data_IF_229534484840
#
_entry.id   IF_229534484840
#
_cell.length_a   1.000
_cell.length_b   1.000
_cell.length_c   1.000
_cell.angle_alpha   90.00
_cell.angle_beta   90.00
_cell.angle_gamma   90.00
#
_symmetry.space_group_name_H-M   'P 1'
#
loop_
_entity.id
_entity.type
_entity.pdbx_description
1 polymer ?
#
# COMPACT_ATOMS: atom_id res chain seq x y z
N UNK A 1 -5.97 -26.50 1.94
CA UNK A 1 -5.08 -26.16 2.48
C UNK A 1 -5.27 -25.70 3.99
N UNK A 2 -4.46 -26.35 4.96
CA UNK A 2 -4.33 -26.39 6.61
C UNK A 2 -3.49 -25.79 7.24
N UNK A 3 -4.16 -23.71 7.43
CA UNK A 3 -3.95 -22.79 8.19
C UNK A 3 -3.72 -22.98 9.40
N UNK A 4 -2.92 -23.60 10.03
CA UNK A 4 -2.04 -23.72 11.26
C UNK A 4 -3.19 -24.69 12.10
N UNK A 5 -3.36 -25.49 11.89
CA UNK A 5 -4.52 -26.73 12.72
C UNK A 5 -5.86 -26.23 11.93
N UNK A 6 -6.28 -25.03 11.35
CA UNK A 6 -7.63 -24.98 11.16
C UNK A 6 -7.83 -25.37 9.58
N UNK A 7 -8.57 -26.34 9.38
CA UNK A 7 -9.00 -26.19 8.05
C UNK A 7 -10.20 -25.43 7.61
N UNK A 8 -9.67 -24.19 6.78
CA UNK A 8 -10.41 -23.76 6.10
C UNK A 8 -12.26 -24.61 5.49
N UNK A 9 -12.58 -24.00 5.29
CA UNK A 9 -14.38 -24.52 4.78
C UNK A 9 -14.49 -25.13 3.58
N UNK A 10 -13.12 -24.18 2.76
CA UNK A 10 -13.05 -24.26 1.02
C UNK A 10 -11.60 -25.18 0.74
N UNK A 11 -11.66 -25.30 -0.16
CA UNK A 11 -9.98 -25.94 -0.94
C UNK A 11 -9.76 -25.02 -1.97
N UNK A 12 -8.64 -23.95 -1.29
CA UNK A 12 -7.73 -23.30 -2.15
C UNK A 12 -6.75 -24.23 -2.92
N UNK A 13 -7.08 -24.01 -4.62
CA UNK A 13 -5.92 -24.89 -5.27
C UNK A 13 -5.09 -23.56 -6.40
N UNK A 14 -4.17 -24.41 -7.03
CA UNK A 14 -2.86 -23.15 -7.39
C UNK A 14 -3.86 -22.03 -8.62
N UNK A 15 -5.15 -21.97 -8.77
CA UNK A 15 -5.83 -21.70 -10.05
C UNK A 15 -6.37 -20.41 -9.12
N UNK A 16 -6.59 -20.77 -7.69
CA UNK A 16 -7.29 -19.33 -7.46
C UNK A 16 -5.85 -18.37 -6.43
N UNK A 17 -4.57 -18.69 -6.91
CA UNK A 17 -3.19 -17.67 -6.65
C UNK A 17 -3.45 -16.76 -7.66
N UNK A 18 -3.60 -15.52 -7.08
CA UNK A 18 -3.78 -14.10 -7.40
C UNK A 18 -2.55 -13.47 -7.59
N UNK A 19 -1.37 -13.79 -6.56
CA UNK A 19 -0.07 -13.51 -6.22
C UNK A 19 0.42 -13.95 -5.52
N UNK A 20 2.65 -14.19 -5.20
CA UNK A 20 3.44 -14.67 -5.26
C UNK A 20 4.57 -14.16 -4.35
N UNK A 21 5.02 -13.90 -3.35
CA UNK A 21 5.85 -13.23 -3.09
C UNK A 21 7.35 -14.38 -2.61
N UNK A 22 8.26 -14.04 -2.01
CA UNK A 22 9.08 -14.30 -1.38
C UNK A 22 8.46 -15.13 0.15
N UNK A 23 7.98 -14.76 0.59
CA UNK A 23 7.45 -15.06 1.82
C UNK A 23 5.89 -15.89 1.97
N UNK A 24 5.32 -15.14 1.39
CA UNK A 24 3.63 -15.00 1.15
C UNK A 24 3.36 -15.72 -0.01
N UNK A 25 2.03 -16.28 -0.23
CA UNK A 25 1.26 -16.89 -1.30
C UNK A 25 -0.31 -15.44 -1.31
N UNK A 26 -0.71 -15.23 -2.06
CA UNK A 26 -1.96 -14.55 -2.06
C UNK A 26 -2.77 -15.10 -2.62
N UNK A 27 -4.26 -15.90 -2.51
CA UNK A 27 -4.81 -16.55 -3.16
C UNK A 27 -6.50 -15.60 -2.97
N UNK A 28 -7.55 -15.70 -3.94
CA UNK A 28 -8.52 -15.28 -3.84
C UNK A 28 -9.78 -16.62 -3.64
N UNK A 29 -10.84 -15.51 -2.89
CA UNK A 29 -11.10 -16.52 -2.21
C UNK A 29 -13.02 -16.02 -2.61
N UNK A 30 -13.45 -16.36 -3.94
CA UNK A 30 -14.61 -15.50 -4.57
C UNK A 30 -13.85 -14.40 -5.00
N UNK A 31 -14.70 -13.45 -5.31
CA UNK A 31 -14.22 -12.46 -5.92
C UNK A 31 -14.35 -10.99 -5.40
N UNK A 32 -14.53 -11.15 -3.80
CA UNK A 32 -14.25 -10.32 -3.34
C UNK A 32 -13.30 -10.11 -1.97
N UNK A 33 -12.59 -11.46 -1.97
CA UNK A 33 -12.01 -11.74 -0.61
C UNK A 33 -10.27 -12.06 -0.98
N UNK A 34 -9.40 -11.52 -0.76
CA UNK A 34 -7.94 -12.18 -0.66
C UNK A 34 -7.45 -12.42 0.57
N UNK A 35 -6.76 -14.06 0.35
CA UNK A 35 -6.01 -14.19 1.82
C UNK A 35 -4.60 -14.08 1.30
N UNK A 36 -3.53 -13.48 2.16
CA UNK A 36 -2.20 -13.83 1.94
C UNK A 36 -2.32 -14.97 2.91
N UNK A 37 -1.14 -15.88 2.78
CA UNK A 37 -0.99 -17.38 3.22
C UNK A 37 0.57 -17.23 3.42
N UNK A 38 1.42 -17.47 4.54
CA UNK A 38 2.80 -17.87 4.55
C UNK A 38 2.65 -19.11 3.49
N UNK A 39 4.28 -18.92 3.14
CA UNK A 39 4.69 -20.91 2.20
C UNK A 39 5.66 -21.52 3.54
N UNK A 40 4.38 -22.43 3.75
CA UNK A 40 4.75 -23.24 4.53
C UNK A 40 4.73 -24.69 3.81
N UNK A 41 6.01 -25.49 4.11
CA UNK A 41 6.44 -26.80 3.26
C UNK A 41 5.60 -27.85 4.74
N UNK A 42 4.87 -29.06 4.16
CA UNK A 42 4.60 -29.91 4.80
C UNK A 42 4.73 -31.50 3.91
N UNK A 43 5.35 -32.44 4.45
CA UNK A 43 5.36 -33.38 3.86
C UNK A 43 5.61 -34.90 4.64
N UNK A 44 5.12 -36.15 4.04
CA UNK A 44 5.49 -37.18 3.93
C UNK A 44 6.89 -37.60 4.61
N UNK A 45 7.77 -36.68 3.98
CA UNK A 45 9.02 -36.97 3.66
C UNK A 45 9.68 -35.91 4.58
N UNK A 46 11.26 -35.87 4.99
CA UNK A 46 11.72 -34.94 5.92
C UNK A 46 12.45 -33.59 4.77
N UNK A 47 11.53 -32.61 5.38
CA UNK A 47 11.74 -31.18 4.57
C UNK A 47 13.57 -31.01 4.37
N UNK A 48 13.86 -30.59 3.65
CA UNK A 48 15.16 -29.74 3.66
C UNK A 48 15.50 -28.53 4.35
N UNK A 49 16.97 -28.11 5.19
CA UNK A 49 17.48 -27.25 6.10
C UNK A 49 17.12 -25.90 5.62
N UNK A 50 16.66 -25.84 3.66
CA UNK A 50 16.51 -25.08 3.58
C UNK A 50 14.79 -24.78 3.28
N UNK A 51 14.13 -25.95 3.43
CA UNK A 51 12.28 -25.29 3.33
C UNK A 51 11.95 -25.24 4.28
N UNK A 52 12.85 -25.64 5.65
CA UNK A 52 12.32 -25.35 7.04
C UNK A 52 12.91 -23.67 7.50
N UNK A 53 13.80 -23.24 6.96
CA UNK A 53 14.23 -22.02 7.01
C UNK A 53 13.15 -20.83 6.31
N UNK A 54 12.83 -21.20 4.93
CA UNK A 54 12.03 -20.28 4.15
C UNK A 54 10.61 -20.62 4.96
N UNK A 55 10.53 -21.42 5.65
CA UNK A 55 8.86 -21.30 6.25
C UNK A 55 8.38 -20.66 7.43
N UNK A 56 9.65 -21.02 8.20
CA UNK A 56 10.39 -19.51 9.77
C UNK A 56 10.11 -18.63 9.14
N UNK A 57 10.83 -18.53 8.19
CA UNK A 57 10.77 -16.91 7.84
C UNK A 57 9.51 -16.43 7.27
N UNK A 58 8.62 -17.00 6.73
CA UNK A 58 7.36 -16.75 5.77
C UNK A 58 6.04 -16.91 6.88
N UNK A 59 6.33 -17.17 8.19
CA UNK A 59 5.95 -17.45 9.30
C UNK A 59 6.10 -15.95 9.93
N UNK A 60 7.63 -15.59 10.28
CA UNK A 60 7.73 -14.68 11.05
C UNK A 60 7.82 -13.43 10.21
N UNK A 61 7.59 -13.21 8.84
CA UNK A 61 7.07 -11.94 7.72
C UNK A 61 5.45 -11.78 8.19
N UNK A 62 4.63 -13.01 8.00
CA UNK A 62 3.05 -13.02 8.20
C UNK A 62 2.73 -12.41 9.59
N UNK A 63 3.67 -12.94 10.84
CA UNK A 63 3.19 -12.52 11.89
C UNK A 63 3.31 -10.88 12.01
N UNK A 64 5.10 -10.19 11.52
CA UNK A 64 4.98 -8.99 11.63
C UNK A 64 4.16 -8.49 10.69
N UNK A 65 3.54 -8.45 9.45
CA UNK A 65 2.57 -7.59 8.90
C UNK A 65 1.14 -7.73 9.58
N UNK A 66 0.94 -8.65 10.44
CA UNK A 66 -0.16 -8.84 11.20
C UNK A 66 -0.29 -7.40 12.63
N UNK A 67 1.15 -7.36 13.09
CA UNK A 67 1.50 -6.25 14.14
C UNK A 67 1.02 -5.00 13.37
N UNK A 68 1.27 -5.17 11.94
CA UNK A 68 1.66 -3.52 11.34
C UNK A 68 0.13 -3.43 10.98
N UNK A 69 -0.59 -4.48 10.66
CA UNK A 69 -2.40 -4.10 10.28
C UNK A 69 -3.23 -4.47 11.82
N UNK A 70 -2.37 -4.37 13.00
CA UNK A 70 -3.12 -4.04 14.33
C UNK A 70 -2.99 -2.49 14.70
N UNK A 71 -2.17 -1.76 14.22
CA UNK A 71 -1.80 -0.42 14.44
C UNK A 71 -2.69 -0.25 13.31
N UNK A 72 -2.48 -0.59 11.85
CA UNK A 72 -3.64 0.32 11.01
C UNK A 72 -4.80 0.41 10.97
N UNK A 73 -5.64 -0.96 11.33
CA UNK A 73 -6.76 -1.14 11.59
C UNK A 73 -7.29 -0.02 12.26
N UNK A 74 -6.05 0.04 13.90
CA UNK A 74 -6.93 1.41 15.31
C UNK A 74 -7.00 2.90 14.54
N UNK A 75 -6.08 3.06 13.42
CA UNK A 75 -5.99 4.20 13.07
C UNK A 75 -5.95 4.20 11.06
N UNK A 76 -7.30 3.66 10.92
CA UNK A 76 -7.57 3.70 9.23
C UNK A 76 -7.64 4.53 8.42
N UNK A 77 -6.51 4.59 7.27
CA UNK A 77 -6.51 5.64 6.33
C UNK A 77 -7.37 5.13 4.76
N UNK A 78 -7.86 5.95 4.13
CA UNK A 78 -8.62 5.86 2.80
C UNK A 78 -8.00 5.26 2.09
N UNK A 79 -6.70 5.44 1.91
CA UNK A 79 -5.27 5.15 0.67
C UNK A 79 -4.89 3.55 1.51
N UNK A 80 -5.16 3.35 2.60
CA UNK A 80 -4.29 1.84 3.10
C UNK A 80 -5.66 0.90 3.13
N UNK A 81 -4.74 -0.26 2.39
CA UNK A 81 -5.58 -1.33 2.27
C UNK A 81 -5.92 -1.83 4.09
N UNK A 82 -6.93 -1.90 4.34
CA UNK A 82 -7.59 -2.51 5.47
C UNK A 82 -7.55 -4.27 5.42
N UNK A 83 -7.50 -4.31 6.53
CA UNK A 83 -8.19 -6.28 6.74
C UNK A 83 -9.12 -6.82 6.76
N UNK A 84 -10.11 -7.66 6.36
CA UNK A 84 -10.96 -7.56 6.90
C UNK A 84 -11.26 -8.84 8.22
N UNK A 85 -9.50 -8.85 8.74
CA UNK A 85 -9.08 -9.55 9.82
C UNK A 85 -7.64 -11.02 9.56
N UNK A 86 -7.08 -10.71 10.24
CA UNK A 86 -6.04 -12.10 10.64
C UNK A 86 -6.38 -12.53 11.77
N UNK A 87 -5.65 -14.03 11.24
CA UNK A 87 -5.74 -15.12 12.29
C UNK A 87 -4.40 -15.68 12.30
N UNK A 88 -3.95 -16.45 12.63
CA UNK A 88 -2.23 -17.51 12.62
C UNK A 88 -1.76 -17.80 11.22
N UNK A 89 -2.76 -18.32 10.75
CA UNK A 89 -2.65 -18.89 9.29
C UNK A 89 -2.27 -17.93 8.11
N UNK A 90 -2.70 -16.53 7.90
CA UNK A 90 -2.99 -15.42 7.27
C UNK A 90 -4.21 -14.34 7.35
N UNK A 91 -3.56 -13.73 6.49
CA UNK A 91 -4.25 -12.35 6.64
C UNK A 91 -5.83 -12.17 5.98
N UNK A 92 -6.58 -11.73 5.96
CA UNK A 92 -7.99 -11.69 4.86
C UNK A 92 -7.90 -10.13 4.82
N UNK A 93 -7.84 -9.83 3.55
CA UNK A 93 -8.52 -8.65 2.79
C UNK A 93 -9.19 -8.57 2.03
N UNK A 94 -10.04 -7.01 1.60
CA UNK A 94 -10.70 -7.26 0.09
C UNK A 94 -9.84 -7.19 -1.20
N UNK A 95 -10.51 -8.32 -1.94
CA UNK A 95 -9.71 -8.70 -3.05
C UNK A 95 -9.58 -6.55 -4.01
N UNK A 96 -8.91 -6.52 -4.54
CA UNK A 96 -9.18 -5.36 -5.51
C UNK A 96 -8.71 -6.02 -6.51
N UNK A 97 -9.35 -5.34 -8.02
CA UNK A 97 -9.29 -6.11 -9.41
C UNK A 97 -8.43 -6.19 -10.28
N UNK A 98 -6.85 -5.39 -9.68
CA UNK A 98 -5.77 -4.47 -10.20
C UNK A 98 -5.08 -3.62 -9.55
N UNK A 99 -3.71 -3.91 -9.50
CA UNK A 99 -2.72 -2.72 -8.65
C UNK A 99 -2.41 -2.05 -10.59
N UNK A 100 -1.94 -1.03 -9.73
CA UNK A 100 -1.27 0.22 -10.59
C UNK A 100 -0.58 -0.30 -11.64
N UNK A 101 0.33 -0.90 -10.97
CA UNK A 101 1.25 -1.97 -12.38
C UNK A 101 0.54 -2.40 -13.35
N UNK A 102 0.01 -2.89 -13.34
CA UNK A 102 -1.23 -4.16 -14.48
C UNK A 102 -1.76 -2.90 -15.40
N UNK A 103 -2.50 -1.89 -14.53
CA UNK A 103 -2.90 -1.40 -15.23
C UNK A 103 -2.31 -0.15 -16.28
N UNK A 104 -0.97 0.66 -15.45
CA UNK A 104 -0.42 1.37 -16.65
C UNK A 104 0.30 0.44 -17.67
N UNK A 105 0.58 -0.66 -17.41
CA UNK A 105 1.04 -1.93 -18.63
C UNK A 105 0.07 -1.74 -19.68
N UNK A 106 -1.64 -2.00 -19.34
CA UNK A 106 -2.75 -2.04 -20.10
C UNK A 106 -2.78 -1.29 -21.15
N UNK A 107 -3.33 -0.54 -20.70
CA UNK A 107 -3.65 1.19 -21.76
C UNK A 107 -2.69 2.18 -20.86
N UNK A 108 -2.01 2.86 -20.86
CA UNK A 108 -1.08 3.95 -20.75
C UNK A 108 -1.41 5.81 -20.82
N UNK A 109 -2.03 5.23 -22.54
CA UNK A 109 -2.91 6.64 -23.05
C UNK A 109 -4.08 6.80 -22.33
N UNK A 110 -4.84 6.07 -21.47
CA UNK A 110 -6.53 6.08 -21.09
C UNK A 110 -6.09 7.15 -19.97
N UNK A 111 -4.82 7.09 -19.17
CA UNK A 111 -4.89 7.66 -18.15
C UNK A 111 -4.74 9.25 -18.15
N UNK A 112 -5.46 9.74 -17.03
CA UNK A 112 -5.40 11.18 -17.82
C UNK A 112 -4.50 11.98 -16.33
N UNK A 113 -3.94 13.49 -16.67
CA UNK A 113 -3.03 13.72 -15.85
C UNK A 113 -3.49 14.40 -14.28
N UNK A 114 -4.79 14.74 -14.44
CA UNK A 114 -5.50 14.62 -12.46
C UNK A 114 -5.50 13.33 -12.17
N UNK A 115 -5.61 12.54 -13.28
CA UNK A 115 -5.85 10.98 -12.30
C UNK A 115 -4.24 10.54 -11.62
N UNK A 116 -3.45 10.40 -12.74
CA UNK A 116 -2.08 10.27 -12.24
C UNK A 116 -1.90 11.46 -10.74
N UNK A 117 -1.73 12.22 -11.21
CA UNK A 117 -1.46 13.43 -9.74
C UNK A 117 -2.61 12.87 -8.74
N UNK A 118 -3.50 12.67 -8.79
CA UNK A 118 -4.42 12.03 -7.81
C UNK A 118 -3.91 10.86 -7.14
N UNK A 119 -3.39 10.11 -8.04
CA UNK A 119 -2.55 8.10 -7.32
C UNK A 119 -1.91 8.50 -6.05
N UNK A 120 -0.55 9.94 -7.30
CA UNK A 120 0.34 9.94 -5.96
C UNK A 120 0.16 10.83 -4.88
N UNK A 121 -1.22 11.81 -5.29
CA UNK A 121 -0.95 12.50 -4.07
C UNK A 121 -1.73 11.89 -2.38
N UNK A 122 -2.66 10.62 -3.29
CA UNK A 122 -3.24 8.89 -2.23
C UNK A 122 -2.30 8.56 -1.73
N UNK A 123 -1.58 8.47 -2.37
CA UNK A 123 0.10 7.30 -1.91
C UNK A 123 0.75 8.27 -1.38
N UNK A 124 1.47 9.71 -1.09
CA UNK A 124 1.50 9.92 -0.20
C UNK A 124 1.04 10.77 0.93
N UNK A 125 -0.25 10.55 0.77
CA UNK A 125 -1.53 10.70 2.39
C UNK A 125 -0.90 9.67 2.90
N UNK A 126 -0.97 8.47 2.63
CA UNK A 126 -1.17 6.97 3.15
C UNK A 126 0.23 6.92 3.03
N UNK A 127 1.39 7.04 2.70
CA UNK A 127 2.82 7.28 3.36
C UNK A 127 3.04 8.47 4.85
N UNK A 128 2.45 9.47 4.42
CA UNK A 128 2.63 10.46 5.67
C UNK A 128 2.02 9.74 6.70
N UNK A 129 0.25 9.30 6.73
CA UNK A 129 0.01 8.56 7.70
C UNK A 129 0.43 7.52 8.36
N UNK A 130 1.37 6.71 8.01
CA UNK A 130 2.33 5.55 7.96
C UNK A 130 3.40 6.27 8.97
N UNK A 131 4.25 6.87 8.65
CA UNK A 131 4.97 8.09 9.10
C UNK A 131 4.60 8.80 10.56
N UNK A 132 3.61 9.43 10.39
CA UNK A 132 2.71 9.49 11.80
C UNK A 132 2.51 8.40 13.01
N UNK A 133 2.68 7.36 12.68
CA UNK A 133 2.76 6.38 13.59
C UNK A 133 3.94 5.38 14.00
N UNK A 134 5.26 6.35 13.22
CA UNK A 134 6.75 5.90 13.62
C UNK A 134 7.18 5.00 12.35
N UNK A 135 6.03 4.77 11.64
CA UNK A 135 6.55 3.25 10.61
C UNK A 135 6.85 4.05 9.09
N UNK A 136 7.68 2.94 8.55
CA UNK A 136 8.54 3.27 7.14
C UNK A 136 7.63 2.08 6.42
N UNK A 137 6.95 2.38 5.29
CA UNK A 137 6.23 1.04 4.31
C UNK A 137 7.32 0.22 4.02
N UNK A 138 8.83 1.26 3.17
CA UNK A 138 9.63 0.20 2.50
C UNK A 138 9.57 -0.59 1.64
N UNK A 139 8.79 -0.43 0.51
CA UNK A 139 8.34 -0.84 -0.50
C UNK A 139 7.22 -0.10 -1.57
N UNK A 140 7.59 0.81 -1.44
CA UNK A 140 6.56 1.72 -2.07
C UNK A 140 6.83 1.63 -3.80
N UNK A 141 5.60 1.12 -4.45
CA UNK A 141 5.82 1.19 -5.64
C UNK A 141 4.57 0.85 -6.57
N UNK A 142 4.29 0.88 -7.76
CA UNK A 142 2.78 0.54 -8.36
C UNK A 142 2.55 -1.15 -8.54
N UNK A 143 3.72 -1.74 -8.40
CA UNK A 143 2.84 -3.22 -8.05
C UNK A 143 2.55 -3.35 -6.54
N UNK A 144 2.61 -2.68 -5.56
CA UNK A 144 2.25 -2.84 -4.41
C UNK A 144 1.18 -1.78 -4.12
N UNK A 145 0.79 -0.70 -5.19
CA UNK A 145 -0.38 0.06 -4.87
C UNK A 145 -1.53 0.07 -5.68
N UNK A 146 -2.75 -0.74 -4.70
CA UNK A 146 -3.95 -1.90 -5.39
C UNK A 146 -4.73 -0.25 -5.83
N UNK A 147 -5.67 -1.23 -6.45
CA UNK A 147 -7.31 0.12 -7.15
C UNK A 147 -8.22 -0.76 -6.59
N UNK A 148 -9.08 0.22 -6.16
CA UNK A 148 -10.44 0.54 -5.95
C UNK A 148 -11.65 0.65 -7.30
N UNK A 149 -12.60 0.37 -6.83
CA UNK A 149 -13.61 0.38 -8.30
C UNK A 149 -13.78 1.77 -9.01
N UNK A 150 -13.47 2.55 -8.17
CA UNK A 150 -13.58 4.19 -7.97
C UNK A 150 -12.12 4.39 -8.47
N UNK A 151 -11.28 4.18 -8.72
CA UNK A 151 -9.94 3.85 -9.15
C UNK A 151 -8.87 5.08 -7.86
N UNK A 152 -9.49 4.80 -7.19
CA UNK A 152 -8.49 5.33 -5.65
C UNK A 152 -7.61 4.21 -5.39
N UNK A 153 -6.45 4.46 -4.47
CA UNK A 153 -5.71 3.57 -4.86
C UNK A 153 -5.85 2.77 -3.15
N UNK A 154 -5.15 1.89 -2.89
CA UNK A 154 -4.93 1.19 -1.90
C UNK A 154 -3.77 0.97 -1.31
N UNK A 155 -2.19 0.94 -0.88
CA UNK A 155 -1.02 1.02 -0.24
C UNK A 155 -1.19 -0.53 0.30
N UNK A 156 -0.77 -1.39 -0.14
CA UNK A 156 -0.87 -2.61 0.37
C UNK A 156 0.34 -3.30 0.62
N UNK A 157 0.58 -4.85 0.85
CA UNK A 157 2.15 -5.07 1.35
C UNK A 157 2.44 -4.49 2.43
N UNK A 158 2.73 -4.95 3.61
CA UNK A 158 3.30 -4.61 4.50
C UNK A 158 4.51 -5.26 4.95
N UNK A 159 5.19 -6.35 4.25
CA UNK A 159 5.83 -7.28 4.32
C UNK A 159 7.07 -6.49 4.93
N UNK A 160 7.85 -5.67 4.37
CA UNK A 160 8.56 -4.77 4.17
C UNK A 160 8.83 -3.50 5.15
N UNK A 161 7.54 -3.56 6.18
CA UNK A 161 7.34 -2.46 6.83
C UNK A 161 7.87 -2.82 8.31
N UNK A 162 8.42 -1.41 8.91
CA UNK A 162 9.17 -1.68 10.07
C UNK A 162 9.00 -0.29 10.51
N UNK A 163 9.79 0.06 11.53
CA UNK A 163 9.72 0.95 12.31
C UNK A 163 10.50 2.44 11.91
N UNK A 164 10.50 3.59 12.20
CA UNK A 164 11.79 4.22 11.29
C UNK A 164 13.35 4.05 12.29
N UNK A 165 14.16 3.95 11.25
CA UNK A 165 15.38 3.96 12.15
C UNK A 165 15.60 2.64 12.25
N UNK A 166 15.21 1.44 12.21
CA UNK A 166 15.12 0.05 12.29
C UNK A 166 16.18 -0.10 10.73
N UNK A 167 16.66 -1.66 10.48
CA UNK A 167 17.05 -1.67 8.96
C UNK A 167 15.91 -2.17 8.19
N UNK A 168 16.31 -1.85 7.07
CA UNK A 168 15.68 -2.18 6.17
C UNK A 168 15.36 -3.94 5.74
N UNK A 169 14.21 -4.44 5.62
CA UNK A 169 14.01 -6.05 5.28
C UNK A 169 14.79 -6.51 4.32
N UNK A 170 13.82 -5.85 2.98
CA UNK A 170 14.08 -5.28 1.74
C UNK A 170 13.67 -4.37 1.14
N UNK A 171 13.95 -4.29 -0.26
CA UNK A 171 13.60 -3.33 -0.66
C UNK A 171 13.75 -3.36 -2.42
N UNK A 172 13.04 -3.05 -3.40
CA UNK A 172 13.33 -2.70 -4.74
C UNK A 172 13.57 -1.95 -5.63
N UNK A 173 14.63 -1.81 -6.01
CA UNK A 173 15.14 -0.74 -7.55
C UNK A 173 14.24 -1.17 -8.60
N UNK A 174 13.95 0.34 -9.19
CA UNK A 174 14.43 1.58 -8.73
C UNK A 174 14.31 2.74 -7.66
N UNK A 175 12.85 2.09 -7.08
CA UNK A 175 12.19 2.35 -5.64
C UNK A 175 13.04 2.48 -4.78
N UNK A 176 14.28 2.08 -4.18
CA UNK A 176 15.22 2.49 -3.15
C UNK A 176 16.27 2.61 -3.41
N UNK A 177 17.09 3.78 -2.77
CA UNK A 177 18.68 3.67 -2.79
C UNK A 177 19.29 2.55 -2.14
N UNK A 178 19.97 1.68 -2.99
CA UNK A 178 20.03 0.33 -2.38
C UNK A 178 21.02 0.78 -1.05
N UNK A 179 21.93 1.87 -1.03
CA UNK A 179 22.93 2.32 -0.08
C UNK A 179 22.19 2.71 1.22
N UNK A 180 20.88 3.14 1.22
CA UNK A 180 20.35 3.43 2.54
C UNK A 180 19.90 1.91 3.22
N UNK A 181 20.27 1.57 4.24
CA UNK A 181 20.12 0.44 5.08
C UNK A 181 19.27 0.56 6.36
N UNK A 182 19.13 1.65 6.35
CA UNK A 182 17.87 2.19 7.41
C UNK A 182 16.64 2.72 6.90
N UNK A 183 15.88 2.07 7.50
CA UNK A 183 14.33 2.44 6.98
C UNK A 183 14.43 4.04 7.58
N UNK A 184 13.85 5.26 6.92
CA UNK A 184 13.37 6.31 7.03
C UNK A 184 12.46 7.09 6.13
N UNK A 185 11.99 8.49 6.58
CA UNK A 185 11.30 9.13 5.35
C UNK A 185 12.12 9.76 4.16
N UNK A 186 13.56 9.67 4.12
CA UNK A 186 14.52 9.50 3.38
C UNK A 186 14.28 8.30 2.59
N UNK A 187 14.63 7.27 2.88
CA UNK A 187 13.94 6.00 1.77
C UNK A 187 12.42 5.87 1.22
N UNK A 188 11.65 6.49 1.54
CA UNK A 188 10.13 7.11 1.36
C UNK A 188 10.38 7.71 0.32
N UNK A 189 10.81 9.23 1.24
CA UNK A 189 10.53 10.03 -0.48
C UNK A 189 11.19 9.60 -1.31
N UNK A 190 12.65 8.88 -1.23
CA UNK A 190 13.11 8.31 -2.66
C UNK A 190 11.90 7.03 -3.29
N UNK A 191 11.80 6.45 -3.03
CA UNK A 191 10.19 5.78 -3.38
C UNK A 191 9.69 6.65 -3.72
N UNK A 192 9.11 7.60 -3.35
CA UNK A 192 7.43 8.37 -4.07
C UNK A 192 7.99 9.28 -4.97
N UNK A 193 9.30 9.61 -5.07
CA UNK A 193 10.30 10.33 -6.29
C UNK A 193 10.19 9.33 -7.44
N UNK A 194 10.56 7.90 -7.50
CA UNK A 194 10.58 7.21 -8.33
C UNK A 194 9.35 6.48 -8.93
N UNK A 195 8.62 6.64 -7.78
CA UNK A 195 6.75 6.54 -7.92
C UNK A 195 6.01 6.93 -9.01
N UNK A 196 6.41 8.55 -8.50
CA UNK A 196 5.75 9.66 -9.37
C UNK A 196 6.64 9.84 -10.78
N UNK A 197 7.72 9.57 -10.56
CA UNK A 197 8.65 9.34 -12.13
C UNK A 197 7.71 8.21 -13.29
N UNK A 198 7.54 7.14 -12.92
CA UNK A 198 7.14 6.13 -12.92
C UNK A 198 4.96 6.10 -13.44
N UNK A 199 4.87 6.78 -12.45
CA UNK A 199 2.94 7.36 -12.99
C UNK A 199 3.16 8.66 -14.05
N UNK A 200 4.22 9.12 -13.67
CA UNK A 200 3.59 10.15 -15.19
C UNK A 200 4.69 10.14 -16.53
N UNK A 201 5.78 9.33 -16.50
CA UNK A 201 6.18 9.17 -17.87
C UNK A 201 5.94 7.67 -18.60
N UNK A 202 5.60 6.48 -17.91
CA UNK A 202 5.10 5.37 -17.93
C UNK A 202 6.18 3.93 -17.90
N UNK A 203 7.19 4.89 -17.53
CA UNK A 203 8.61 3.71 -17.39
C UNK A 203 9.52 4.32 -16.08
N UNK A 204 9.55 3.16 -15.81
CA UNK A 204 10.83 3.37 -14.82
C UNK A 204 11.83 3.79 -14.53
N UNK A 205 12.57 5.01 -13.60
CA UNK A 205 13.78 5.58 -13.65
C UNK A 205 14.97 4.54 -13.53
N UNK A 206 15.60 5.24 -14.69
CA UNK A 206 17.19 4.56 -14.56
C UNK A 206 17.81 5.07 -13.91
N UNK A 207 18.29 4.44 -12.73
CA UNK A 207 19.64 5.33 -12.05
C UNK A 207 21.33 4.83 -12.50
N UNK A 208 22.39 5.96 -12.72
CA UNK A 208 23.64 5.80 -12.59
C UNK A 208 24.04 5.60 -11.68
N UNK A 209 24.61 4.16 -11.47
CA UNK A 209 25.09 3.70 -10.01
C UNK A 209 26.97 3.41 -10.08
N UNK A 210 27.72 4.53 -9.58
CA UNK A 210 29.21 4.38 -9.45
C UNK A 210 30.08 4.02 -8.36
N UNK A 211 30.60 3.04 -8.23
CA UNK A 211 31.31 2.64 -6.36
C UNK A 211 29.66 2.02 -5.87
N UNK A 212 30.03 2.97 -4.66
CA UNK A 212 28.73 2.66 -3.76
C UNK A 212 28.03 3.73 -3.19
N UNK A 213 27.84 4.55 -4.29
CA UNK A 213 26.33 5.92 -4.29
C UNK A 213 25.69 6.29 -5.43
N UNK A 214 24.83 6.32 -5.63
CA UNK A 214 23.97 7.03 -6.60
C UNK A 214 24.58 8.35 -7.31
N UNK A 215 24.64 8.62 -8.15
CA UNK A 215 25.43 9.86 -8.68
C UNK A 215 24.15 11.23 -8.80
N UNK A 216 24.23 12.29 -7.88
CA UNK A 216 23.45 13.31 -8.16
C UNK A 216 23.26 13.66 -8.81
N UNK A 217 24.65 14.11 -9.60
CA UNK A 217 24.70 14.67 -10.70
C UNK A 217 23.68 13.69 -12.28
N UNK A 218 23.84 12.53 -11.85
CA UNK A 218 23.26 11.87 -13.35
C UNK A 218 22.01 11.14 -12.81
N UNK A 219 20.94 11.74 -11.94
CA UNK A 219 19.44 11.53 -11.97
C UNK A 219 19.27 11.67 -13.30
N UNK A 220 18.04 10.61 -13.23
CA UNK A 220 16.82 11.02 -14.77
C UNK A 220 16.47 12.14 -14.83
N UNK A 221 16.64 12.76 -16.45
CA UNK A 221 16.04 13.97 -16.49
C UNK A 221 14.45 13.80 -16.36
N UNK A 222 13.89 15.28 -15.48
CA UNK A 222 12.76 15.19 -15.04
C UNK A 222 12.22 16.50 -15.65
N UNK A 223 12.91 17.14 -16.90
CA UNK A 223 12.67 17.87 -17.56
C UNK A 223 11.12 17.99 -18.08
N UNK A 224 10.14 18.88 -18.02
CA UNK A 224 8.78 19.16 -18.48
C UNK A 224 8.11 17.72 -18.64
N UNK A 225 8.05 16.95 -17.09
CA UNK A 225 7.49 16.01 -16.30
C UNK A 225 6.76 17.00 -15.13
N UNK A 226 5.20 16.76 -15.07
CA UNK A 226 4.79 17.18 -14.11
C UNK A 226 5.15 17.44 -12.57
N UNK A 227 5.55 18.34 -11.68
CA UNK A 227 6.26 18.42 -10.42
C UNK A 227 7.60 17.70 -10.65
N UNK A 228 8.05 18.15 -12.04
CA UNK A 228 9.70 17.44 -12.16
C UNK A 228 10.78 17.81 -11.46
N UNK A 229 10.15 18.98 -10.76
CA UNK A 229 11.18 19.50 -9.24
C UNK A 229 11.09 18.97 -8.07
N UNK A 230 9.62 18.42 -7.71
CA UNK A 230 9.23 17.32 -6.50
C UNK A 230 10.26 16.42 -6.45
N UNK A 231 10.05 15.89 -8.13
CA UNK A 231 10.88 13.93 -8.19
C UNK A 231 12.33 14.26 -7.72
N UNK A 232 12.72 15.24 -8.25
CA UNK A 232 13.97 15.84 -8.22
C UNK A 232 14.32 16.27 -6.77
N UNK A 233 13.85 16.95 -6.02
CA UNK A 233 14.36 16.84 -4.57
C UNK A 233 14.03 15.71 -3.56
N UNK A 234 12.99 15.08 -4.18
CA UNK A 234 12.53 13.31 -3.21
C UNK A 234 13.84 12.53 -3.68
N UNK A 235 14.45 12.82 -4.91
CA UNK A 235 15.70 11.31 -5.16
C UNK A 235 17.28 12.95 -4.57
N UNK A 236 16.85 13.93 -4.30
CA UNK A 236 17.66 14.22 -3.79
C UNK A 236 18.36 13.97 -2.27
N UNK A 237 16.66 13.71 -1.09
CA UNK A 237 16.44 13.51 -0.24
C UNK A 237 16.17 15.01 0.70
N UNK A 238 15.91 15.90 -0.17
CA UNK A 238 16.09 17.65 0.26
C UNK A 238 14.20 17.42 1.27
N UNK A 239 13.37 16.67 1.30
CA UNK A 239 12.30 16.31 2.40
C UNK A 239 12.86 16.34 3.84
N UNK A 240 12.18 17.28 4.63
CA UNK A 240 12.70 16.71 5.90
C UNK A 240 11.67 15.62 6.63
N UNK A 241 10.39 15.30 5.90
CA UNK A 241 9.46 14.78 6.57
C UNK A 241 8.39 14.45 4.75
N UNK A 242 7.85 13.05 5.43
CA UNK A 242 6.99 12.89 4.59
C UNK A 242 5.67 13.99 4.34
N UNK A 243 5.20 14.26 5.38
CA UNK A 243 4.21 15.75 5.77
C UNK A 243 4.54 16.56 4.92
N UNK A 244 6.09 17.06 5.09
CA UNK A 244 6.23 17.80 4.05
C UNK A 244 6.21 17.82 2.53
N UNK A 245 6.80 16.95 2.21
CA UNK A 245 6.45 16.37 0.67
C UNK A 245 5.01 16.19 0.40
N UNK A 246 4.28 15.80 0.81
CA UNK A 246 2.55 15.72 0.87
C UNK A 246 2.62 17.14 0.77
N UNK A 247 2.23 18.37 1.50
CA UNK A 247 2.19 19.81 1.27
C UNK A 247 2.67 20.12 -0.48
N UNK A 248 4.04 19.92 -0.97
CA UNK A 248 4.20 20.46 -1.92
C UNK A 248 3.52 19.57 -2.93
N UNK A 249 3.05 18.74 -2.95
CA UNK A 249 2.67 17.69 -4.11
C UNK A 249 0.92 18.26 -3.99
N UNK A 250 0.40 18.77 -3.08
CA UNK A 250 -1.11 19.41 -2.72
C UNK A 250 -0.98 20.44 -3.03
N UNK A 251 0.30 21.40 -3.53
CA UNK A 251 0.46 22.75 -3.65
C UNK A 251 0.15 22.61 -5.32
N UNK A 252 0.71 22.08 -5.95
CA UNK A 252 1.01 21.32 -7.29
C UNK A 252 -0.30 20.97 -7.95
N UNK A 253 -1.39 20.17 -7.22
CA UNK A 253 -2.63 19.98 -7.40
C UNK A 253 -3.78 20.95 -7.73
N UNK A 254 -3.71 22.17 -6.66
CA UNK A 254 -4.03 23.46 -6.44
C UNK A 254 -3.75 24.18 -7.43
N UNK A 255 -2.46 24.09 -8.02
CA UNK A 255 -1.74 25.04 -9.04
C UNK A 255 -2.34 24.67 -10.80
N UNK A 256 -2.40 23.39 -10.76
CA UNK A 256 -3.15 22.74 -11.87
C UNK A 256 -4.41 22.98 -12.27
N UNK A 257 -5.42 22.82 -10.78
CA UNK A 257 -7.07 23.30 -11.00
C UNK A 257 -6.99 24.65 -11.39
N UNK A 258 -6.49 25.47 -10.52
CA UNK A 258 -6.51 27.21 -11.42
C UNK A 258 -6.23 27.23 -12.84
N UNK A 259 -4.80 26.32 -12.88
CA UNK A 259 -4.53 26.78 -14.86
C UNK A 259 -5.91 26.23 -15.74
N UNK A 260 -6.38 25.05 -15.32
CA UNK A 260 -7.83 24.28 -15.97
C UNK A 260 -8.54 25.61 -16.19
N UNK A 261 -9.26 26.30 -14.44
CA UNK A 261 -10.10 27.12 -14.85
C UNK A 261 -9.56 28.52 -15.24
N UNK A 262 -8.50 28.56 -15.65
CA UNK A 262 -8.43 29.91 -16.23
C UNK A 262 -8.36 29.85 -18.28
N UNK A 263 -8.28 28.27 -18.59
CA UNK A 263 -8.43 28.35 -19.69
C UNK A 263 -10.14 27.82 -20.32
N UNK A 264 -10.97 27.92 -19.32
CA UNK A 264 -12.52 27.82 -19.27
C UNK A 264 -13.11 28.88 -19.20
N UNK A 265 -11.92 29.64 -18.58
CA UNK A 265 -12.17 31.43 -17.97
C UNK A 265 -12.67 32.49 -18.55
N UNK A 266 -12.87 32.58 -19.99
CA UNK A 266 -13.58 33.72 -20.63
C UNK A 266 -15.18 33.96 -20.46
N UNK A 267 -14.79 34.07 -19.06
CA UNK A 267 -16.60 34.72 -18.54
C UNK A 267 -16.78 33.84 -17.14
N UNK A 268 -16.85 34.13 -15.80
CA UNK A 268 -17.64 34.86 -14.94
C UNK A 268 -17.27 34.86 -13.49
N UNK A 269 -16.72 35.88 -12.88
CA UNK A 269 -16.68 36.46 -11.65
C UNK A 269 -18.07 35.93 -11.02
N UNK A 270 -18.00 35.14 -10.01
CA UNK A 270 -18.90 35.18 -8.93
C UNK A 270 -18.35 34.92 -7.58
N UNK A 271 -18.66 35.52 -6.84
CA UNK A 271 -18.31 35.66 -4.97
C UNK A 271 -19.19 34.94 -4.70
N UNK A 272 -18.96 33.72 -3.35
CA UNK A 272 -19.37 34.22 -2.21
C UNK A 272 -18.96 33.48 -1.04
N UNK A 273 -19.41 33.73 0.06
CA UNK A 273 -19.54 34.48 1.42
C UNK A 273 -19.13 33.25 2.34
N UNK A 274 -18.06 33.31 3.46
CA UNK A 274 -17.92 32.24 4.43
C UNK A 274 -18.72 32.07 4.98
N UNK A 275 -18.81 31.30 5.80
CA UNK A 275 -20.23 30.81 7.32
C UNK A 275 -19.33 29.61 7.91
N UNK A 276 -18.98 30.21 9.49
CA UNK A 276 -18.89 29.56 10.12
C UNK A 276 -19.91 28.62 11.02
N UNK A 277 -18.84 27.27 11.74
CA UNK A 277 -19.84 27.01 12.60
C UNK A 277 -18.77 25.95 13.50
N UNK A 278 -18.32 25.61 14.56
CA UNK A 278 -17.53 25.20 15.38
C UNK A 278 -18.46 24.05 16.39
N UNK A 279 -17.97 23.08 17.23
CA UNK A 279 -17.22 21.59 17.48
C UNK A 279 -18.10 21.20 18.22
N UNK A 280 -19.51 19.99 18.23
CA UNK A 280 -19.54 19.29 18.83
C UNK A 280 -18.45 18.27 19.64
N UNK A 281 -18.62 18.13 21.30
CA UNK A 281 -17.61 17.22 21.85
C UNK A 281 -18.74 15.87 22.02
N UNK A 282 -17.71 14.64 22.21
CA UNK A 282 -18.32 13.50 22.53
C UNK A 282 -17.42 12.67 23.75
N UNK A 283 -17.87 12.07 24.10
CA UNK A 283 -17.81 11.07 25.31
C UNK A 283 -16.88 10.17 25.36
N UNK A 284 -16.07 10.18 26.17
CA UNK A 284 -14.71 9.38 25.98
C UNK A 284 -15.59 7.73 26.97
N UNK A 285 -15.49 6.94 26.36
CA UNK A 285 -16.31 5.19 26.62
C UNK A 285 -14.94 4.06 27.13
N UNK A 286 -14.14 4.40 28.17
CA UNK A 286 -13.21 3.62 28.52
C UNK A 286 -13.89 1.84 28.74
N UNK A 287 -13.71 0.92 28.25
CA UNK A 287 -14.05 -0.31 28.08
C UNK A 287 -12.79 -1.54 27.37
N UNK A 288 -12.01 -2.18 28.98
CA UNK A 288 -10.72 -2.60 28.91
C UNK A 288 -11.58 -4.78 28.27
N UNK A 289 -11.43 -4.94 27.31
CA UNK A 289 -11.94 -6.45 26.60
C UNK A 289 -10.88 -6.85 26.70
N UNK A 290 -10.94 -8.30 27.35
CA UNK A 290 -10.02 -9.93 27.72
C UNK A 290 -10.14 -10.03 26.13
N UNK A 291 -8.62 -10.56 25.98
CA UNK A 291 -8.09 -10.59 24.39
C UNK A 291 -8.74 -12.07 23.88
N UNK A 292 -9.18 -12.55 24.98
CA UNK A 292 -9.92 -14.33 24.66
C UNK A 292 -11.06 -13.57 23.59
N UNK A 293 -12.15 -13.07 24.37
CA UNK A 293 -13.54 -12.54 24.02
C UNK A 293 -13.17 -11.92 22.52
N UNK A 294 -12.35 -11.04 22.17
CA UNK A 294 -12.05 -10.44 20.81
C UNK A 294 -11.85 -11.50 19.65
N UNK A 295 -11.66 -12.45 20.04
CA UNK A 295 -10.83 -13.99 19.14
C UNK A 295 -12.24 -14.61 18.62
N UNK A 296 -13.45 -14.64 19.59
CA UNK A 296 -14.66 -15.31 19.18
C UNK A 296 -15.27 -14.44 18.49
N UNK A 297 -15.32 -13.14 19.18
CA UNK A 297 -16.32 -12.22 18.40
C UNK A 297 -15.65 -11.98 17.13
N UNK A 298 -14.22 -12.44 16.56
CA UNK A 298 -13.50 -12.10 14.94
C UNK A 298 -13.76 -13.56 14.36
N UNK A 299 -13.95 -14.28 15.14
CA UNK A 299 -14.42 -15.68 14.22
C UNK A 299 -15.94 -16.10 13.98
N UNK A 300 -16.76 -15.06 14.67
CA UNK A 300 -18.27 -14.97 14.54
C UNK A 300 -18.85 -14.13 13.29
N UNK A 301 -17.87 -13.01 13.25
CA UNK A 301 -17.99 -12.17 12.13
C UNK A 301 -17.32 -13.14 10.60
N UNK A 302 -16.07 -13.82 10.68
CA UNK A 302 -16.08 -14.64 9.70
C UNK A 302 -17.39 -15.70 9.60
N UNK A 303 -17.77 -16.23 10.29
CA UNK A 303 -19.02 -17.30 9.67
C UNK A 303 -20.14 -16.71 9.69
N UNK A 304 -20.72 -15.19 10.13
CA UNK A 304 -20.95 -13.99 9.25
C UNK A 304 -21.27 -13.60 7.93
N UNK A 305 -19.47 -13.25 7.58
CA UNK A 305 -19.18 -12.68 6.33
C UNK A 305 -18.99 -13.89 5.29
N UNK A 306 -18.39 -15.50 5.89
CA UNK A 306 -18.48 -16.26 4.51
C UNK A 306 -20.26 -16.80 4.31
N UNK A 307 -21.05 -16.68 5.66
CA UNK A 307 -22.59 -17.31 5.21
C UNK A 307 -23.40 -16.07 4.69
N UNK A 308 -22.86 -14.81 4.48
CA UNK A 308 -22.78 -14.02 3.04
C UNK A 308 -22.76 -13.97 1.99
N UNK A 309 -21.46 -14.03 1.79
CA UNK A 309 -20.99 -14.64 0.65
C UNK A 309 -21.33 -15.83 -0.15
N UNK A 310 -21.62 -16.88 0.74
CA UNK A 310 -22.78 -17.87 0.31
C UNK A 310 -23.79 -17.88 -0.28
N UNK A 311 -25.07 -17.31 0.29
CA UNK A 311 -25.84 -15.91 -0.55
C UNK A 311 -25.50 -15.67 -1.73
N UNK A 312 -24.02 -14.70 -1.78
CA UNK A 312 -24.35 -14.16 -3.39
C UNK A 312 -24.05 -15.22 -4.55
N UNK A 313 -23.30 -15.85 -3.99
CA UNK A 313 -23.26 -16.99 -5.03
C UNK A 313 -24.13 -18.27 -5.52
N UNK A 314 -25.34 -18.18 -4.90
CA UNK A 314 -26.27 -19.05 -5.47
C UNK A 314 -27.64 -18.30 -5.79
N UNK A 315 -27.33 -16.80 -6.28
CA UNK A 315 -28.37 -16.16 -6.73
C UNK A 315 -28.07 -16.01 -8.45
N UNK A 316 -26.76 -16.38 -9.13
CA UNK A 316 -26.91 -16.42 -10.31
C UNK A 316 -27.17 -18.11 -11.23
N UNK A 317 -28.23 -17.63 -11.30
CA UNK A 317 -29.13 -19.16 -12.13
C UNK A 317 -29.42 -18.18 -13.36
#
# INVERSE_FOLDING_TARGET
MVLNEYTLPFRLTRADVIGSGSVSTVFAIGECIALKAPIVFRANIPLTDEQIEQSAESLASLEREKCIYDILNDHPHPNILQTILHCPGGIFMPRMSRNLDNWMNHDPNSISVPLRLRWVKELTRAAEHLESHGLVHGDIRPANTLLDNNLHIKLADFDSCVSAGDACLAFTVPYHDAFEEKASYTTEQFAIGSFMYTVFTGVEPEFEITGRKLQAEKLPDTSGILGGDIIASCWRKEYVSIAALAGEIEELELELALDDERDDGDGCEMCFVAGSNSPRSVQRVSGQANAEVLEEDRIEKLRVICRGLCSCLNDNN
#
